data_IF_000759465491
#
_entry.id   IF_000759465491
#
_cell.length_a   1.000
_cell.length_b   1.000
_cell.length_c   1.000
_cell.angle_alpha   90.00
_cell.angle_beta   90.00
_cell.angle_gamma   90.00
#
_symmetry.space_group_name_H-M   'P 1'
#
loop_
_entity.id
_entity.type
_entity.pdbx_description
1 polymer ?
#
# COMPACT_ATOMS: atom_id res chain seq x y z
N UNK A 1 -50.76 -33.87 7.46
CA UNK A 1 -49.33 -33.90 7.00
C UNK A 1 -48.72 -32.17 7.20
N UNK A 2 -47.71 -32.31 8.13
CA UNK A 2 -48.07 -30.40 8.67
C UNK A 2 -46.29 -30.36 8.01
N UNK A 3 -45.84 -29.44 7.03
CA UNK A 3 -44.89 -29.47 6.88
C UNK A 3 -44.11 -28.04 7.58
N UNK A 4 -43.33 -27.83 8.72
CA UNK A 4 -42.59 -27.47 9.46
C UNK A 4 -41.76 -26.51 8.64
N UNK A 5 -42.12 -25.61 7.99
CA UNK A 5 -41.42 -24.12 7.67
C UNK A 5 -39.87 -23.63 8.27
N UNK A 6 -38.60 -24.36 8.57
CA UNK A 6 -37.77 -24.02 9.46
C UNK A 6 -37.07 -22.82 8.54
N UNK A 7 -37.64 -21.60 9.04
CA UNK A 7 -36.45 -20.19 7.98
C UNK A 7 -35.21 -20.36 8.94
N UNK A 8 -34.64 -20.94 7.54
CA UNK A 8 -33.13 -20.90 7.81
C UNK A 8 -32.52 -19.40 7.50
N UNK A 9 -32.20 -19.09 8.54
CA UNK A 9 -31.87 -17.03 8.53
C UNK A 9 -29.80 -17.50 8.43
N UNK A 10 -29.80 -17.54 7.12
CA UNK A 10 -28.23 -17.56 7.39
C UNK A 10 -27.79 -16.13 7.09
N UNK A 11 -28.00 -15.60 8.48
CA UNK A 11 -26.35 -14.36 8.25
C UNK A 11 -25.33 -14.55 8.26
N UNK A 12 -25.08 -14.56 6.57
CA UNK A 12 -23.77 -14.24 6.11
C UNK A 12 -22.86 -13.04 6.77
N UNK A 13 -21.92 -13.02 8.06
CA UNK A 13 -21.56 -12.18 8.35
C UNK A 13 -20.60 -12.02 7.36
N UNK A 14 -20.59 -11.01 6.09
CA UNK A 14 -19.64 -10.49 5.25
C UNK A 14 -18.48 -9.72 6.06
N UNK A 15 -18.07 -9.81 6.58
CA UNK A 15 -16.35 -9.46 6.86
C UNK A 15 -16.27 -8.22 5.35
N UNK A 16 -17.21 -7.13 5.56
CA UNK A 16 -16.76 -6.05 4.88
C UNK A 16 -15.26 -5.71 5.18
N UNK A 17 -14.56 -5.86 4.41
CA UNK A 17 -12.67 -5.20 4.55
C UNK A 17 -13.47 -4.09 3.85
N UNK A 18 -13.14 -2.89 4.60
CA UNK A 18 -13.51 -1.84 4.38
C UNK A 18 -12.01 -1.37 3.57
N UNK A 19 -12.00 -0.95 2.47
CA UNK A 19 -11.24 -0.95 0.95
C UNK A 19 -11.45 0.43 0.58
N UNK A 20 -10.95 1.39 1.23
CA UNK A 20 -11.10 2.45 0.44
C UNK A 20 -10.08 3.02 -0.75
N UNK A 21 -10.47 3.29 -2.23
CA UNK A 21 -9.80 3.52 -3.08
C UNK A 21 -9.14 4.73 -3.09
N UNK A 22 -7.90 4.83 -3.39
CA UNK A 22 -7.16 6.11 -3.84
C UNK A 22 -6.69 6.24 -4.54
N UNK A 23 -6.61 7.79 -4.99
CA UNK A 23 -6.13 8.00 -6.36
C UNK A 23 -4.59 8.63 -6.05
N UNK A 24 -4.11 8.79 -7.06
CA UNK A 24 -2.25 8.84 -7.34
C UNK A 24 -2.11 10.34 -6.50
N UNK A 25 -2.96 11.29 -6.96
CA UNK A 25 -3.08 12.72 -6.31
C UNK A 25 -3.72 12.38 -4.33
N UNK A 26 -4.31 11.10 -4.03
CA UNK A 26 -4.08 11.12 -2.60
C UNK A 26 -3.36 10.62 -1.89
N UNK A 27 -2.43 9.60 -2.73
CA UNK A 27 -1.18 9.40 -2.01
C UNK A 27 -0.20 9.92 -2.26
N UNK A 28 0.04 10.92 -2.97
CA UNK A 28 1.07 11.81 -3.25
C UNK A 28 1.02 12.81 -2.01
N UNK A 29 -0.26 12.69 -1.47
CA UNK A 29 -0.23 14.06 -0.24
C UNK A 29 1.32 13.67 1.19
N UNK A 30 0.85 12.09 0.81
CA UNK A 30 1.84 11.46 2.41
C UNK A 30 3.34 12.33 1.75
N UNK A 31 4.13 12.74 2.39
CA UNK A 31 5.33 13.42 2.16
C UNK A 31 6.66 12.32 2.50
N UNK A 32 6.41 11.05 3.59
CA UNK A 32 6.82 10.16 3.54
C UNK A 32 6.84 9.03 2.17
N UNK A 33 5.57 9.28 1.51
CA UNK A 33 6.15 8.25 -0.10
C UNK A 33 6.57 8.99 -0.98
N UNK A 34 7.00 10.08 -0.80
CA UNK A 34 7.72 10.57 -2.17
C UNK A 34 8.66 9.80 -3.06
N UNK A 35 9.75 9.28 -2.12
CA UNK A 35 10.46 8.43 -1.91
C UNK A 35 10.30 7.38 -3.45
N UNK A 36 9.06 7.20 -3.36
CA UNK A 36 8.16 5.78 -3.71
C UNK A 36 8.10 5.80 -4.74
N UNK A 37 7.53 7.15 -5.11
CA UNK A 37 6.64 7.71 -6.59
C UNK A 37 7.24 8.16 -7.59
N UNK A 38 6.68 8.16 -8.80
CA UNK A 38 7.40 7.38 -10.05
C UNK A 38 6.32 8.37 -11.08
N UNK A 39 6.71 9.73 -11.26
CA UNK A 39 5.92 10.92 -11.79
C UNK A 39 6.05 10.95 -13.41
N UNK A 40 6.70 9.69 -13.90
CA UNK A 40 6.60 9.44 -14.92
C UNK A 40 6.18 7.73 -15.49
N UNK A 41 5.40 7.41 -14.78
CA UNK A 41 5.06 5.65 -14.69
C UNK A 41 3.14 5.92 -14.73
N UNK A 42 2.74 5.15 -15.44
CA UNK A 42 1.56 5.08 -15.40
C UNK A 42 0.76 4.59 -14.11
N UNK A 43 -0.21 5.16 -13.51
CA UNK A 43 -0.65 5.05 -12.71
C UNK A 43 -1.84 4.13 -12.28
N UNK A 44 -1.75 2.86 -11.68
CA UNK A 44 -3.01 2.06 -11.68
C UNK A 44 -3.48 1.65 -10.96
N UNK A 45 -3.49 1.59 -9.58
CA UNK A 45 -4.12 1.53 -8.67
C UNK A 45 -3.70 2.19 -7.72
N UNK A 46 -4.44 2.45 -6.50
CA UNK A 46 -4.21 2.81 -4.97
C UNK A 46 -5.14 2.01 -3.95
N UNK A 47 -5.15 1.38 -2.97
CA UNK A 47 -6.15 0.93 -2.00
C UNK A 47 -5.76 1.07 -0.65
N UNK A 48 -6.40 1.63 -0.09
CA UNK A 48 -6.82 1.54 1.92
C UNK A 48 -7.19 0.54 2.01
N UNK A 49 -6.37 -0.55 2.93
CA UNK A 49 -6.92 -1.18 3.95
C UNK A 49 -7.10 -0.73 5.18
N UNK A 50 -8.48 -0.58 5.78
CA UNK A 50 -8.47 -0.04 7.18
C UNK A 50 -8.47 -0.90 8.19
N UNK A 51 -8.52 -1.77 8.03
CA UNK A 51 -8.72 -3.02 9.16
C UNK A 51 -6.93 -3.23 9.45
N UNK A 52 -6.40 -3.76 8.68
CA UNK A 52 -4.73 -3.77 9.00
C UNK A 52 -4.04 -2.39 8.07
N UNK A 53 -4.48 -1.70 8.38
CA UNK A 53 -3.68 0.02 8.39
C UNK A 53 -2.57 -0.41 6.87
N UNK A 54 -3.09 -0.68 6.14
CA UNK A 54 -2.20 -1.20 5.06
C UNK A 54 -2.85 -0.62 3.83
N UNK A 55 -1.99 0.31 2.92
CA UNK A 55 -1.65 0.74 1.92
C UNK A 55 -1.12 0.13 0.41
N UNK A 56 -1.91 0.23 -0.49
CA UNK A 56 -1.13 -0.80 -1.64
C UNK A 56 -1.43 0.05 -2.84
N UNK A 57 -0.52 0.44 -3.58
CA UNK A 57 -0.31 1.03 -4.77
C UNK A 57 0.42 0.54 -6.04
N UNK A 58 0.33 1.12 -7.01
CA UNK A 58 1.00 -0.10 -8.27
C UNK A 58 1.23 0.88 -9.17
N UNK A 59 2.37 0.99 -9.95
CA UNK A 59 2.91 1.87 -11.67
C UNK A 59 2.85 0.64 -12.53
N UNK A 60 2.50 0.78 -13.69
CA UNK A 60 3.18 0.03 -14.72
C UNK A 60 4.44 1.31 -15.45
N UNK A 61 5.72 0.52 -15.55
CA UNK A 61 6.43 0.64 -15.94
C UNK A 61 7.11 0.12 -17.29
N UNK A 62 8.16 0.97 -18.62
CA UNK A 62 8.54 0.27 -19.45
C UNK A 62 9.57 -0.88 -18.75
N UNK A 63 10.38 -0.18 -17.53
CA UNK A 63 11.58 -1.07 -17.36
C UNK A 63 11.69 -1.44 -15.93
N UNK A 64 11.21 -2.28 -15.32
CA UNK A 64 11.40 -2.71 -13.70
C UNK A 64 12.53 -2.63 -13.23
N UNK A 65 13.55 -2.94 -13.74
CA UNK A 65 14.70 -2.67 -12.77
C UNK A 65 15.20 -1.25 -13.02
N UNK A 66 15.78 -0.56 -14.43
CA UNK A 66 15.25 0.55 -13.91
C UNK A 66 14.91 1.64 -12.65
N UNK A 67 13.66 1.65 -13.07
CA UNK A 67 12.78 2.10 -11.90
C UNK A 67 12.71 1.78 -10.49
N UNK A 68 13.23 0.46 -10.18
CA UNK A 68 13.49 -0.03 -8.85
C UNK A 68 15.17 0.68 -8.52
N UNK A 69 15.46 0.40 -9.17
CA UNK A 69 17.39 1.54 -9.02
C UNK A 69 16.95 2.78 -8.38
N UNK A 70 15.78 3.41 -9.42
CA UNK A 70 15.93 5.12 -9.16
C UNK A 70 15.07 5.24 -7.30
N UNK A 71 14.33 4.23 -7.28
CA UNK A 71 13.83 4.01 -5.90
C UNK A 71 14.50 3.77 -5.02
N UNK A 72 15.55 2.79 -5.18
CA UNK A 72 16.21 2.27 -3.95
C UNK A 72 17.02 3.59 -4.24
N UNK A 73 17.91 4.35 -4.71
CA UNK A 73 18.45 5.46 -4.39
C UNK A 73 18.00 6.78 -3.99
N UNK A 74 16.31 6.67 -4.46
CA UNK A 74 15.71 7.93 -3.65
C UNK A 74 15.48 7.84 -2.23
N UNK A 75 15.33 6.48 -1.97
CA UNK A 75 15.20 5.63 -0.63
C UNK A 75 16.11 6.04 0.61
N UNK A 76 17.07 5.36 0.23
CA UNK A 76 18.66 5.50 0.65
C UNK A 76 18.41 7.06 0.72
N UNK A 77 18.81 7.74 -0.08
CA UNK A 77 18.91 9.37 0.13
C UNK A 77 18.08 10.27 1.09
N UNK A 78 17.09 9.74 1.09
CA UNK A 78 15.72 9.81 2.09
C UNK A 78 15.75 9.16 3.46
N UNK A 79 17.07 8.25 3.97
CA UNK A 79 17.65 7.58 4.82
C UNK A 79 16.58 6.60 5.46
N UNK A 80 16.31 5.98 4.31
CA UNK A 80 15.15 4.95 4.37
C UNK A 80 16.35 3.98 4.72
N UNK A 81 16.07 2.94 5.62
CA UNK A 81 16.58 1.90 6.08
C UNK A 81 16.27 0.29 5.30
N UNK A 82 16.91 -0.16 4.30
CA UNK A 82 16.64 -1.57 3.70
C UNK A 82 17.21 -3.00 4.38
N UNK A 83 16.30 -3.74 4.73
CA UNK A 83 16.67 -4.50 4.98
C UNK A 83 15.40 -6.24 4.32
N UNK A 84 15.80 -7.44 4.21
CA UNK A 84 15.24 -8.33 3.60
C UNK A 84 14.23 -7.98 2.31
N UNK A 85 14.49 -7.01 1.77
CA UNK A 85 13.20 -6.90 0.64
C UNK A 85 12.37 -5.93 0.91
N UNK A 86 12.49 -5.43 2.05
CA UNK A 86 11.60 -4.07 3.04
C UNK A 86 11.90 -2.92 3.38
N UNK A 87 11.55 -1.53 2.92
CA UNK A 87 12.38 -0.38 3.46
C UNK A 87 11.51 0.22 4.73
N UNK A 88 12.07 0.49 6.03
CA UNK A 88 11.55 0.88 6.82
C UNK A 88 12.11 2.09 7.22
N UNK A 89 11.61 3.26 8.16
CA UNK A 89 11.58 4.20 8.37
C UNK A 89 10.22 4.69 9.33
N UNK A 90 11.40 5.81 10.67
CA UNK A 90 10.19 6.39 11.47
C UNK A 90 9.79 7.86 11.04
N UNK A 91 8.58 8.00 10.11
CA UNK A 91 7.94 9.06 10.11
C UNK A 91 7.19 9.85 11.21
N UNK A 92 7.24 11.03 11.20
CA UNK A 92 6.50 11.66 12.04
C UNK A 92 5.07 12.09 11.38
N UNK A 93 4.36 11.41 11.74
CA UNK A 93 2.70 11.57 11.46
C UNK A 93 2.30 12.48 11.85
N UNK A 94 2.00 12.64 12.83
CA UNK A 94 1.18 13.62 13.66
C UNK A 94 2.60 14.53 14.96
N UNK A 95 2.07 15.38 15.83
CA UNK A 95 3.07 16.43 16.65
C UNK A 95 3.23 15.24 17.88
N UNK A 96 2.75 14.53 18.41
CA UNK A 96 2.60 13.56 19.27
C UNK A 96 3.84 11.99 19.14
N UNK A 97 4.56 11.97 17.77
CA UNK A 97 5.46 10.57 17.99
C UNK A 97 5.15 10.30 16.30
N UNK A 98 6.39 9.36 16.05
CA UNK A 98 6.48 8.92 14.95
C UNK A 98 5.96 7.75 15.05
N UNK A 99 5.02 7.18 13.87
CA UNK A 99 5.14 5.78 13.43
C UNK A 99 6.26 5.07 12.66
N UNK A 100 6.56 3.96 12.86
CA UNK A 100 7.41 3.43 11.78
C UNK A 100 6.79 2.59 10.78
N UNK A 101 7.08 3.47 9.29
CA UNK A 101 6.83 2.81 7.92
C UNK A 101 7.36 1.95 7.56
N UNK A 102 6.62 0.77 7.31
CA UNK A 102 7.82 -0.54 6.41
C UNK A 102 6.84 -0.39 4.66
N UNK A 103 7.44 -0.35 3.62
CA UNK A 103 7.33 -0.57 2.40
C UNK A 103 8.06 -1.44 1.89
N UNK A 104 7.46 -2.52 1.34
CA UNK A 104 7.39 -3.39 0.63
C UNK A 104 7.56 -3.28 -1.05
N UNK A 105 8.35 -3.38 -1.89
CA UNK A 105 8.22 -3.44 -3.02
C UNK A 105 8.35 -5.02 -4.17
N UNK A 106 7.12 -5.14 -4.42
CA UNK A 106 7.00 -6.07 -5.55
C UNK A 106 6.85 -6.23 -7.17
N UNK A 107 7.28 -7.09 -7.62
CA UNK A 107 7.57 -6.98 -9.53
C UNK A 107 6.70 -7.57 -9.35
N UNK A 108 5.83 -7.24 -10.72
CA UNK A 108 4.92 -8.27 -11.52
C UNK A 108 5.14 -7.82 -12.82
N UNK A 109 4.94 -8.21 -14.17
CA UNK A 109 4.82 -8.08 -15.34
C UNK A 109 4.72 -6.75 -16.12
N UNK A 110 5.85 -6.25 -15.81
CA UNK A 110 5.85 -4.59 -16.07
C UNK A 110 5.08 -3.26 -14.90
N UNK A 111 4.99 -3.90 -13.81
CA UNK A 111 4.57 -2.95 -12.44
C UNK A 111 5.43 -3.26 -11.32
N UNK A 112 5.09 -2.28 -10.91
CA UNK A 112 5.71 -2.32 -9.03
C UNK A 112 4.46 -1.99 -8.57
N UNK A 113 4.20 -2.48 -7.12
CA UNK A 113 3.43 -3.23 -6.58
C UNK A 113 4.40 -2.46 -5.07
N UNK A 114 3.73 -1.56 -4.14
CA UNK A 114 4.27 -0.91 -2.74
C UNK A 114 3.25 -1.20 -1.84
N UNK A 115 3.28 -2.04 -0.78
CA UNK A 115 2.77 -2.39 0.20
C UNK A 115 3.31 -1.17 1.43
N UNK A 116 2.54 -0.84 1.94
CA UNK A 116 2.54 0.16 2.86
C UNK A 116 2.31 -0.26 4.18
N UNK A 117 2.70 -0.52 5.24
CA UNK A 117 2.17 -0.28 6.99
C UNK A 117 2.66 0.68 7.77
N UNK A 118 2.07 1.00 8.35
CA UNK A 118 2.63 1.87 9.93
C UNK A 118 2.56 0.53 10.95
N UNK A 119 3.54 0.59 11.47
CA UNK A 119 3.82 -0.12 12.74
C UNK A 119 4.03 0.22 13.98
#
# INVERSE_FOLDING_TARGET
MRINFILFVFLFFTSCSDKINQKEEDISRYDYLKPFMLNNAEFLYGQMDIDNNTLQYSYKVTDTKEALKKIEKAAILNKWLYKNGTFSKNVNIYENGGENMTVKITESNNKIIFEVKSE
#
